data_IF_334558583014
#
_entry.id   IF_334558583014
#
_cell.length_a   1.000
_cell.length_b   1.000
_cell.length_c   1.000
_cell.angle_alpha   90.00
_cell.angle_beta   90.00
_cell.angle_gamma   90.00
#
_symmetry.space_group_name_H-M   'P 1'
#
loop_
_entity.id
_entity.type
_entity.pdbx_description
1 polymer ?
2 non-polymer ?
3 non-polymer ?
4 non-polymer ?
5 water ?
#
# COMPACT_ATOMS: atom_id res chain seq x y z
N UNK A 1 2.80 -1.52 -21.02
CA UNK A 1 2.07 -0.35 -20.46
C UNK A 1 2.67 0.89 -21.09
N UNK A 2 2.00 2.03 -20.99
CA UNK A 2 2.47 3.24 -21.69
C UNK A 2 3.65 3.94 -21.00
N UNK A 3 3.61 4.24 -19.70
CA UNK A 3 4.83 4.85 -19.11
C UNK A 3 5.98 3.83 -19.00
N UNK A 4 7.20 4.33 -18.84
CA UNK A 4 8.35 3.46 -18.58
C UNK A 4 8.09 2.60 -17.34
N UNK A 5 7.65 3.23 -16.25
CA UNK A 5 7.36 2.51 -15.03
C UNK A 5 6.32 1.40 -15.29
N UNK A 6 5.25 1.74 -16.00
CA UNK A 6 4.19 0.80 -16.34
C UNK A 6 4.72 -0.38 -17.18
N UNK A 7 5.51 -0.09 -18.20
CA UNK A 7 6.25 -1.10 -19.00
C UNK A 7 6.99 -2.11 -18.11
N UNK A 8 7.63 -1.61 -17.05
CA UNK A 8 8.42 -2.44 -16.16
C UNK A 8 7.64 -3.02 -15.00
N UNK A 9 6.32 -2.89 -15.05
CA UNK A 9 5.50 -3.49 -14.00
C UNK A 9 5.41 -2.75 -12.67
N UNK A 10 5.76 -1.47 -12.70
CA UNK A 10 5.69 -0.59 -11.52
C UNK A 10 4.39 0.20 -11.57
N UNK A 11 3.40 -0.17 -10.77
CA UNK A 11 2.09 0.47 -10.83
C UNK A 11 1.81 1.42 -9.68
N UNK A 12 1.72 2.71 -9.96
CA UNK A 12 1.49 3.69 -8.89
C UNK A 12 0.02 3.69 -8.60
N UNK A 13 -0.31 3.69 -7.32
CA UNK A 13 -1.71 3.67 -6.86
C UNK A 13 -1.84 4.55 -5.64
N UNK A 14 -3.07 4.73 -5.19
CA UNK A 14 -3.36 5.53 -4.04
C UNK A 14 -3.60 4.59 -2.89
N UNK A 15 -3.14 4.98 -1.71
CA UNK A 15 -3.51 4.26 -0.47
C UNK A 15 -4.60 5.16 0.13
N UNK A 16 -5.84 4.68 0.18
CA UNK A 16 -7.00 5.52 0.52
C UNK A 16 -6.91 6.19 1.91
N UNK A 17 -6.11 5.65 2.81
CA UNK A 17 -5.93 6.29 4.10
C UNK A 17 -5.38 7.73 4.00
N UNK A 18 -4.62 8.04 2.96
CA UNK A 18 -4.20 9.41 2.67
C UNK A 18 -5.39 10.42 2.61
N UNK A 19 -6.57 9.91 2.30
CA UNK A 19 -7.80 10.66 2.16
C UNK A 19 -8.84 10.15 3.16
N UNK A 20 -8.39 9.69 4.34
CA UNK A 20 -9.35 9.17 5.35
C UNK A 20 -10.31 10.24 5.88
N UNK A 21 -9.96 11.51 5.71
CA UNK A 21 -10.84 12.61 6.12
C UNK A 21 -12.03 12.81 5.19
N UNK A 22 -12.04 12.08 4.08
CA UNK A 22 -13.06 12.23 3.07
C UNK A 22 -13.71 10.89 2.79
N UNK A 23 -14.91 10.93 2.23
CA UNK A 23 -15.56 9.67 1.87
C UNK A 23 -14.81 9.05 0.70
N UNK A 24 -14.97 7.76 0.52
CA UNK A 24 -14.33 7.07 -0.59
C UNK A 24 -14.74 7.63 -1.96
N UNK A 25 -15.98 8.07 -2.11
CA UNK A 25 -16.37 8.70 -3.37
C UNK A 25 -15.42 9.86 -3.71
N UNK A 26 -15.11 10.71 -2.71
CA UNK A 26 -14.13 11.80 -2.94
C UNK A 26 -12.72 11.29 -3.18
N UNK A 27 -12.31 10.26 -2.42
CA UNK A 27 -10.98 9.65 -2.61
C UNK A 27 -10.80 9.14 -4.04
N UNK A 28 -11.86 8.53 -4.59
CA UNK A 28 -11.81 8.08 -6.01
C UNK A 28 -11.61 9.28 -6.95
N UNK A 29 -12.37 10.35 -6.73
CA UNK A 29 -12.23 11.58 -7.54
C UNK A 29 -10.82 12.11 -7.48
N UNK A 30 -10.21 12.15 -6.30
CA UNK A 30 -8.86 12.73 -6.16
C UNK A 30 -7.82 11.82 -6.83
N UNK A 31 -8.01 10.51 -6.66
CA UNK A 31 -7.16 9.48 -7.29
C UNK A 31 -7.26 9.63 -8.79
N UNK A 32 -8.47 9.82 -9.32
CA UNK A 32 -8.63 10.07 -10.76
C UNK A 32 -7.97 11.41 -11.14
N UNK A 33 -8.22 12.46 -10.36
CA UNK A 33 -7.59 13.76 -10.62
C UNK A 33 -6.07 13.66 -10.71
N UNK A 34 -5.48 12.76 -9.91
CA UNK A 34 -4.03 12.57 -9.92
C UNK A 34 -3.51 11.69 -11.06
N UNK A 35 -4.41 11.16 -11.87
CA UNK A 35 -4.09 10.30 -13.00
C UNK A 35 -3.62 8.93 -12.61
N UNK A 36 -4.02 8.47 -11.42
CA UNK A 36 -3.60 7.18 -10.88
C UNK A 36 -4.64 6.14 -11.25
N UNK A 37 -4.18 4.94 -11.57
CA UNK A 37 -5.12 3.95 -12.06
C UNK A 37 -5.43 2.83 -11.06
N UNK A 38 -4.88 2.91 -9.85
CA UNK A 38 -5.03 1.84 -8.85
C UNK A 38 -5.30 2.39 -7.48
N UNK A 39 -6.07 1.66 -6.66
CA UNK A 39 -6.28 2.12 -5.31
C UNK A 39 -6.31 0.92 -4.35
N UNK A 40 -5.75 1.15 -3.16
CA UNK A 40 -5.74 0.22 -2.06
C UNK A 40 -6.59 0.89 -1.00
N UNK A 41 -7.74 0.30 -0.70
CA UNK A 41 -8.69 0.92 0.22
C UNK A 41 -8.55 0.44 1.67
N UNK A 42 -8.42 1.36 2.62
CA UNK A 42 -8.31 0.96 4.02
C UNK A 42 -9.67 0.45 4.54
N UNK A 43 -9.66 -0.61 5.34
CA UNK A 43 -10.85 -1.17 6.02
C UNK A 43 -11.50 -0.21 7.01
N UNK A 44 -12.72 0.17 6.71
CA UNK A 44 -13.46 1.16 7.47
C UNK A 44 -13.61 2.47 6.74
N UNK A 45 -13.02 2.63 5.56
CA UNK A 45 -13.19 3.90 4.81
C UNK A 45 -14.70 4.15 4.54
N UNK A 46 -15.23 5.28 4.99
CA UNK A 46 -16.66 5.60 4.80
C UNK A 46 -16.87 5.83 3.32
N UNK A 47 -17.99 5.31 2.82
CA UNK A 47 -18.26 5.32 1.37
C UNK A 47 -18.72 6.70 0.85
N UNK A 48 -19.61 7.33 1.60
CA UNK A 48 -20.24 8.59 1.20
C UNK A 48 -21.19 8.38 0.04
N UNK A 49 -21.50 9.44 -0.70
CA UNK A 49 -22.49 9.37 -1.80
C UNK A 49 -23.82 8.87 -1.27
N UNK A 50 -24.49 8.03 -2.07
CA UNK A 50 -25.75 7.43 -1.69
C UNK A 50 -25.61 6.33 -0.61
N UNK A 51 -24.37 5.92 -0.27
CA UNK A 51 -24.16 4.90 0.75
C UNK A 51 -23.94 5.49 2.12
N UNK A 52 -23.81 6.81 2.20
CA UNK A 52 -23.63 7.50 3.47
C UNK A 52 -22.51 6.93 4.32
N UNK A 53 -22.88 6.45 5.51
CA UNK A 53 -21.91 6.01 6.50
C UNK A 53 -21.60 4.51 6.48
N UNK A 54 -22.05 3.83 5.42
CA UNK A 54 -21.64 2.48 5.14
C UNK A 54 -20.10 2.53 4.93
N UNK A 55 -19.37 1.52 5.42
CA UNK A 55 -17.90 1.49 5.22
C UNK A 55 -17.41 0.36 4.30
N UNK A 56 -16.24 0.57 3.68
CA UNK A 56 -15.55 -0.42 2.90
C UNK A 56 -14.87 -1.43 3.84
N UNK A 57 -15.53 -2.56 4.07
CA UNK A 57 -14.93 -3.64 4.84
C UNK A 57 -15.54 -5.01 4.45
N UNK A 58 -15.09 -6.10 5.08
CA UNK A 58 -15.47 -7.44 4.61
C UNK A 58 -16.93 -7.82 4.81
N UNK A 59 -17.69 -6.96 5.49
CA UNK A 59 -19.13 -7.16 5.66
C UNK A 59 -19.90 -6.33 4.63
N UNK A 60 -19.22 -5.75 3.63
CA UNK A 60 -19.94 -4.95 2.65
C UNK A 60 -20.88 -5.86 1.84
N UNK A 61 -22.11 -5.39 1.63
CA UNK A 61 -23.14 -6.16 0.91
C UNK A 61 -22.82 -6.27 -0.57
N UNK A 62 -23.44 -7.25 -1.21
CA UNK A 62 -23.12 -7.57 -2.62
C UNK A 62 -23.45 -6.43 -3.58
N UNK A 63 -24.60 -5.80 -3.40
CA UNK A 63 -24.99 -4.70 -4.27
C UNK A 63 -23.94 -3.57 -4.23
N UNK A 64 -23.58 -3.15 -3.00
CA UNK A 64 -22.59 -2.07 -2.87
C UNK A 64 -21.22 -2.44 -3.41
N UNK A 65 -20.82 -3.68 -3.23
CA UNK A 65 -19.54 -4.16 -3.77
C UNK A 65 -19.48 -3.89 -5.25
N UNK A 66 -20.51 -4.31 -5.97
CA UNK A 66 -20.54 -4.12 -7.41
C UNK A 66 -20.71 -2.65 -7.83
N UNK A 67 -21.52 -1.90 -7.10
CA UNK A 67 -21.63 -0.47 -7.39
C UNK A 67 -20.27 0.24 -7.21
N UNK A 68 -19.49 -0.14 -6.19
CA UNK A 68 -18.22 0.51 -5.94
C UNK A 68 -17.24 0.12 -7.04
N UNK A 69 -17.24 -1.16 -7.42
CA UNK A 69 -16.42 -1.61 -8.54
C UNK A 69 -16.76 -0.85 -9.83
N UNK A 70 -18.05 -0.63 -10.08
CA UNK A 70 -18.44 0.17 -11.27
C UNK A 70 -18.00 1.64 -11.21
N UNK A 71 -18.17 2.28 -10.06
CA UNK A 71 -17.76 3.67 -9.91
C UNK A 71 -16.26 3.74 -10.19
N UNK A 72 -15.47 2.87 -9.54
CA UNK A 72 -14.03 2.87 -9.77
C UNK A 72 -13.69 2.69 -11.25
N UNK A 73 -14.29 1.67 -11.87
CA UNK A 73 -14.13 1.37 -13.30
C UNK A 73 -14.45 2.58 -14.16
N UNK A 74 -15.54 3.26 -13.82
CA UNK A 74 -15.99 4.45 -14.55
C UNK A 74 -14.96 5.58 -14.50
N UNK A 75 -14.11 5.61 -13.47
CA UNK A 75 -13.09 6.66 -13.30
C UNK A 75 -11.68 6.19 -13.70
N UNK A 76 -11.62 5.09 -14.44
CA UNK A 76 -10.35 4.50 -14.86
C UNK A 76 -9.50 3.87 -13.76
N UNK A 77 -10.11 3.50 -12.63
CA UNK A 77 -9.39 3.00 -11.46
C UNK A 77 -9.73 1.56 -11.13
N UNK A 78 -8.69 0.73 -10.95
CA UNK A 78 -8.89 -0.62 -10.41
C UNK A 78 -8.63 -0.71 -8.90
N UNK A 79 -9.54 -1.31 -8.11
CA UNK A 79 -9.28 -1.52 -6.70
C UNK A 79 -8.37 -2.77 -6.60
N UNK A 80 -7.11 -2.58 -6.18
CA UNK A 80 -6.11 -3.68 -6.25
C UNK A 80 -5.97 -4.41 -4.94
N UNK A 81 -6.24 -3.69 -3.85
CA UNK A 81 -6.13 -4.27 -2.54
C UNK A 81 -6.86 -3.52 -1.48
N UNK A 82 -6.79 -4.11 -0.29
CA UNK A 82 -7.37 -3.52 0.87
C UNK A 82 -6.44 -3.70 2.06
N UNK A 83 -6.39 -2.70 2.94
CA UNK A 83 -5.56 -2.79 4.15
C UNK A 83 -5.17 -1.41 4.61
N UNK A 84 -4.44 -1.30 5.72
CA UNK A 84 -3.85 -2.40 6.47
C UNK A 84 -4.90 -3.06 7.37
N UNK A 85 -5.00 -4.37 7.22
CA UNK A 85 -6.00 -5.15 7.97
C UNK A 85 -5.38 -5.83 9.19
N UNK A 86 -6.04 -5.67 10.33
CA UNK A 86 -5.71 -6.38 11.56
C UNK A 86 -6.97 -7.13 11.93
N UNK A 87 -6.84 -8.45 12.03
CA UNK A 87 -7.98 -9.29 12.34
C UNK A 87 -8.29 -9.19 13.81
N UNK A 88 -9.58 -9.10 14.11
CA UNK A 88 -10.04 -8.97 15.47
C UNK A 88 -10.18 -10.34 16.11
N UNK A 89 -10.61 -11.31 15.29
CA UNK A 89 -10.72 -12.74 15.60
C UNK A 89 -10.07 -13.53 14.45
N UNK A 90 -9.57 -14.73 14.74
CA UNK A 90 -8.96 -15.60 13.72
C UNK A 90 -9.98 -16.04 12.69
N UNK A 91 -11.19 -16.34 13.17
CA UNK A 91 -12.32 -16.66 12.30
C UNK A 91 -12.67 -15.61 11.25
N UNK A 92 -12.23 -14.38 11.45
CA UNK A 92 -12.52 -13.34 10.48
C UNK A 92 -11.65 -13.43 9.25
N UNK A 93 -10.53 -14.17 9.32
CA UNK A 93 -9.59 -14.22 8.18
C UNK A 93 -10.27 -14.82 6.95
N UNK A 94 -11.08 -15.88 7.13
CA UNK A 94 -11.77 -16.47 5.96
C UNK A 94 -12.80 -15.52 5.35
N UNK A 95 -13.48 -14.72 6.18
CA UNK A 95 -14.40 -13.66 5.69
C UNK A 95 -13.67 -12.59 4.83
N UNK A 96 -12.49 -12.18 5.28
CA UNK A 96 -11.65 -11.20 4.54
C UNK A 96 -11.24 -11.74 3.18
N UNK A 97 -10.78 -13.00 3.13
CA UNK A 97 -10.43 -13.66 1.87
C UNK A 97 -11.62 -13.81 0.91
N UNK A 98 -12.79 -14.23 1.40
CA UNK A 98 -13.96 -14.27 0.55
C UNK A 98 -14.32 -12.88 0.00
N UNK A 99 -14.11 -11.83 0.81
CA UNK A 99 -14.45 -10.48 0.39
C UNK A 99 -13.43 -10.09 -0.67
N UNK A 100 -12.14 -10.34 -0.42
CA UNK A 100 -11.11 -9.99 -1.43
C UNK A 100 -11.35 -10.66 -2.76
N UNK A 101 -11.74 -11.93 -2.72
CA UNK A 101 -12.07 -12.69 -3.93
C UNK A 101 -13.24 -12.06 -4.67
N UNK A 102 -14.33 -11.78 -3.94
CA UNK A 102 -15.53 -11.19 -4.56
C UNK A 102 -15.26 -9.80 -5.17
N UNK A 103 -14.36 -9.03 -4.53
CA UNK A 103 -13.94 -7.71 -5.00
C UNK A 103 -12.81 -7.78 -6.02
N UNK A 104 -12.33 -8.98 -6.31
CA UNK A 104 -11.31 -9.26 -7.32
C UNK A 104 -9.98 -8.54 -7.04
N UNK A 105 -9.60 -8.53 -5.76
CA UNK A 105 -8.36 -7.87 -5.33
C UNK A 105 -7.18 -8.80 -5.60
N UNK A 106 -6.03 -8.19 -5.83
CA UNK A 106 -4.75 -8.86 -5.94
C UNK A 106 -4.13 -9.21 -4.58
N UNK A 107 -4.29 -8.32 -3.60
CA UNK A 107 -3.69 -8.52 -2.29
C UNK A 107 -4.43 -7.85 -1.13
N UNK A 108 -4.18 -8.37 0.08
CA UNK A 108 -4.59 -7.80 1.37
C UNK A 108 -3.29 -7.35 2.09
N UNK A 109 -3.20 -6.07 2.46
CA UNK A 109 -2.11 -5.60 3.26
C UNK A 109 -2.57 -5.78 4.68
N UNK A 110 -1.69 -6.29 5.53
CA UNK A 110 -2.09 -6.64 6.85
C UNK A 110 -0.96 -6.83 7.82
N UNK A 111 -1.33 -7.05 9.06
CA UNK A 111 -0.33 -7.44 10.07
C UNK A 111 -0.96 -8.61 10.83
N UNK A 112 -0.76 -9.84 10.33
CA UNK A 112 -1.32 -11.03 10.93
C UNK A 112 -0.66 -11.30 12.28
N UNK A 113 -1.40 -11.96 13.15
CA UNK A 113 -0.89 -12.36 14.42
C UNK A 113 0.07 -13.50 14.08
N UNK A 114 1.22 -13.49 14.75
CA UNK A 114 2.22 -14.55 14.60
C UNK A 114 1.61 -15.97 14.66
N UNK A 115 0.61 -16.20 15.50
CA UNK A 115 -0.01 -17.52 15.64
C UNK A 115 -0.98 -17.92 14.50
N UNK A 116 -1.30 -17.00 13.59
CA UNK A 116 -2.25 -17.28 12.52
C UNK A 116 -1.62 -17.59 11.17
N UNK A 117 -0.30 -17.81 11.12
CA UNK A 117 0.37 -17.98 9.82
C UNK A 117 -0.11 -19.20 9.01
N UNK A 118 -0.25 -20.36 9.63
CA UNK A 118 -0.74 -21.54 8.90
C UNK A 118 -2.10 -21.27 8.26
N UNK A 119 -3.02 -20.69 9.05
CA UNK A 119 -4.34 -20.33 8.54
C UNK A 119 -4.26 -19.36 7.35
N UNK A 120 -3.48 -18.27 7.48
CA UNK A 120 -3.36 -17.24 6.44
C UNK A 120 -2.70 -17.78 5.16
N UNK A 121 -1.63 -18.57 5.30
CA UNK A 121 -1.00 -19.17 4.15
C UNK A 121 -2.01 -20.06 3.42
N UNK A 122 -2.69 -20.93 4.17
CA UNK A 122 -3.67 -21.83 3.60
C UNK A 122 -4.70 -21.07 2.79
N UNK A 123 -5.29 -20.02 3.34
CA UNK A 123 -6.33 -19.22 2.65
C UNK A 123 -5.80 -18.47 1.41
N UNK A 124 -4.59 -17.98 1.53
CA UNK A 124 -3.94 -17.32 0.43
C UNK A 124 -3.82 -18.28 -0.76
N UNK A 125 -3.38 -19.50 -0.48
CA UNK A 125 -3.32 -20.54 -1.52
C UNK A 125 -4.73 -20.90 -2.04
N UNK A 126 -5.66 -21.17 -1.14
CA UNK A 126 -7.03 -21.50 -1.53
C UNK A 126 -7.66 -20.42 -2.42
N UNK A 127 -7.49 -19.15 -2.04
CA UNK A 127 -8.23 -18.06 -2.70
C UNK A 127 -7.46 -17.34 -3.78
N UNK A 128 -6.17 -17.65 -3.88
CA UNK A 128 -5.29 -17.02 -4.84
C UNK A 128 -5.16 -15.48 -4.66
N UNK A 129 -5.11 -15.04 -3.40
CA UNK A 129 -4.98 -13.63 -3.03
C UNK A 129 -3.68 -13.47 -2.23
N UNK A 130 -2.86 -12.53 -2.65
CA UNK A 130 -1.57 -12.31 -2.02
C UNK A 130 -1.71 -11.59 -0.70
N UNK A 131 -0.72 -11.86 0.16
CA UNK A 131 -0.64 -11.30 1.51
C UNK A 131 0.64 -10.50 1.68
N UNK A 132 0.48 -9.22 1.97
CA UNK A 132 1.52 -8.21 1.94
C UNK A 132 1.56 -7.60 3.37
N UNK A 133 2.59 -8.03 4.09
CA UNK A 133 2.70 -7.78 5.53
C UNK A 133 3.30 -6.42 5.79
N UNK A 134 2.50 -5.54 6.38
CA UNK A 134 2.90 -4.18 6.62
C UNK A 134 3.80 -4.09 7.85
N UNK A 135 4.86 -3.29 7.76
CA UNK A 135 5.69 -2.97 8.91
C UNK A 135 5.29 -1.63 9.47
N UNK A 136 5.25 -1.53 10.80
CA UNK A 136 5.24 -0.21 11.44
C UNK A 136 6.18 -0.19 12.65
N UNK A 137 6.49 1.02 13.17
CA UNK A 137 7.42 1.10 14.31
C UNK A 137 7.04 0.26 15.53
N UNK A 138 8.03 -0.03 16.38
CA UNK A 138 7.83 -0.79 17.61
C UNK A 138 6.90 0.00 18.54
N UNK A 139 6.09 -0.70 19.37
CA UNK A 139 6.01 -2.16 19.48
C UNK A 139 5.14 -2.76 18.36
N UNK A 140 5.66 -3.78 17.72
CA UNK A 140 4.97 -4.49 16.61
C UNK A 140 5.75 -5.76 16.27
N UNK A 141 5.18 -6.63 15.44
CA UNK A 141 5.80 -7.92 15.15
C UNK A 141 6.72 -7.85 13.93
N UNK A 142 6.41 -6.98 12.98
CA UNK A 142 7.14 -6.94 11.70
C UNK A 142 7.97 -5.68 11.48
N UNK A 143 8.44 -5.07 12.56
CA UNK A 143 9.07 -3.76 12.42
C UNK A 143 10.39 -3.75 11.69
N UNK A 144 11.03 -4.91 11.59
CA UNK A 144 12.26 -5.07 10.77
C UNK A 144 12.06 -6.34 9.90
N UNK A 145 12.74 -6.42 8.74
CA UNK A 145 12.54 -7.51 7.77
C UNK A 145 12.82 -8.90 8.33
N UNK A 146 13.89 -9.06 9.11
CA UNK A 146 14.18 -10.38 9.66
C UNK A 146 13.01 -10.95 10.52
N UNK A 147 12.15 -10.11 11.05
CA UNK A 147 11.03 -10.64 11.82
C UNK A 147 9.95 -11.16 10.87
N UNK A 148 9.81 -10.50 9.73
CA UNK A 148 8.89 -10.93 8.67
C UNK A 148 9.39 -12.27 8.10
N UNK A 149 10.67 -12.29 7.70
CA UNK A 149 11.31 -13.51 7.21
C UNK A 149 11.25 -14.67 8.22
N UNK A 150 11.42 -14.43 9.53
CA UNK A 150 11.19 -15.50 10.54
C UNK A 150 9.81 -16.10 10.44
N UNK A 151 8.80 -15.26 10.15
CA UNK A 151 7.39 -15.71 10.06
C UNK A 151 7.00 -16.39 8.74
N UNK A 152 7.55 -15.92 7.63
CA UNK A 152 7.08 -16.34 6.32
C UNK A 152 8.08 -17.11 5.46
N UNK A 153 9.37 -17.17 5.83
CA UNK A 153 10.37 -17.89 5.02
C UNK A 153 9.91 -19.34 4.87
N UNK A 154 10.00 -19.86 3.66
CA UNK A 154 9.55 -21.19 3.36
C UNK A 154 8.10 -21.36 3.00
N UNK A 155 7.28 -20.37 3.28
CA UNK A 155 5.87 -20.45 2.93
C UNK A 155 5.63 -20.00 1.49
N UNK A 156 4.37 -20.07 1.09
CA UNK A 156 3.90 -19.66 -0.22
C UNK A 156 4.53 -18.37 -0.71
N UNK A 157 4.91 -18.37 -1.98
CA UNK A 157 5.40 -17.17 -2.66
C UNK A 157 4.34 -16.05 -2.73
N UNK A 158 3.10 -16.36 -2.40
CA UNK A 158 2.00 -15.39 -2.36
C UNK A 158 2.06 -14.50 -1.11
N UNK A 159 3.01 -14.80 -0.22
CA UNK A 159 3.19 -14.09 1.03
C UNK A 159 4.43 -13.23 0.92
N UNK A 160 4.33 -11.98 1.35
CA UNK A 160 5.50 -11.10 1.30
C UNK A 160 5.32 -9.82 2.08
N UNK A 161 6.15 -8.84 1.80
CA UNK A 161 6.09 -7.57 2.52
C UNK A 161 5.27 -6.48 1.80
N UNK A 162 4.54 -5.70 2.61
CA UNK A 162 4.01 -4.40 2.19
C UNK A 162 5.06 -3.46 2.73
N UNK A 163 6.03 -3.10 1.89
CA UNK A 163 7.19 -2.41 2.36
C UNK A 163 6.93 -0.92 2.64
N UNK A 164 6.85 -0.57 3.93
CA UNK A 164 6.72 0.83 4.35
C UNK A 164 8.13 1.38 4.63
N UNK A 165 8.65 2.06 3.64
CA UNK A 165 10.04 2.45 3.62
C UNK A 165 10.28 3.53 4.67
N UNK A 166 9.23 4.30 4.94
CA UNK A 166 9.31 5.32 5.94
C UNK A 166 9.48 4.74 7.33
N UNK A 167 8.58 3.81 7.69
CA UNK A 167 8.61 3.21 9.01
C UNK A 167 9.89 2.48 9.32
N UNK A 168 10.54 1.89 8.31
CA UNK A 168 11.85 1.26 8.57
C UNK A 168 12.89 2.30 8.99
N UNK A 169 12.92 3.43 8.26
CA UNK A 169 13.86 4.49 8.63
C UNK A 169 13.49 5.08 9.99
N UNK A 170 12.20 5.19 10.32
CA UNK A 170 11.84 5.72 11.64
C UNK A 170 12.33 4.83 12.79
N UNK A 171 12.63 3.58 12.46
CA UNK A 171 13.23 2.60 13.39
C UNK A 171 14.78 2.57 13.35
N UNK A 172 15.38 3.48 12.60
CA UNK A 172 16.83 3.57 12.53
C UNK A 172 17.47 2.56 11.61
N UNK A 173 16.65 1.99 10.73
CA UNK A 173 17.12 0.99 9.80
C UNK A 173 17.48 1.67 8.48
N UNK A 174 18.40 1.03 7.78
CA UNK A 174 18.79 1.46 6.45
C UNK A 174 17.71 0.90 5.56
N UNK A 175 16.82 1.78 5.10
CA UNK A 175 15.66 1.35 4.32
C UNK A 175 16.00 0.71 2.99
N UNK A 176 17.09 1.13 2.36
CA UNK A 176 17.48 0.53 1.12
C UNK A 176 17.91 -0.94 1.39
N UNK A 177 18.66 -1.15 2.45
CA UNK A 177 19.03 -2.51 2.85
C UNK A 177 17.82 -3.35 3.30
N UNK A 178 16.80 -2.73 3.87
CA UNK A 178 15.59 -3.47 4.20
C UNK A 178 14.96 -4.04 2.89
N UNK A 179 14.90 -3.23 1.83
CA UNK A 179 14.41 -3.70 0.51
C UNK A 179 15.27 -4.87 -0.02
N UNK A 180 16.59 -4.70 0.09
CA UNK A 180 17.55 -5.72 -0.33
C UNK A 180 17.24 -7.07 0.39
N UNK A 181 17.12 -7.04 1.72
CA UNK A 181 16.78 -8.24 2.49
C UNK A 181 15.49 -8.90 2.10
N UNK A 182 14.54 -8.13 1.61
CA UNK A 182 13.24 -8.62 1.20
C UNK A 182 13.11 -8.93 -0.31
N UNK A 183 14.22 -9.05 -1.05
CA UNK A 183 14.15 -9.43 -2.46
C UNK A 183 13.38 -10.72 -2.61
N UNK A 184 12.50 -10.73 -3.59
CA UNK A 184 11.67 -11.89 -3.89
C UNK A 184 10.57 -12.08 -2.88
N UNK A 185 10.46 -11.19 -1.91
CA UNK A 185 9.41 -11.27 -0.90
C UNK A 185 8.74 -9.90 -0.66
N UNK A 186 8.81 -8.99 -1.64
CA UNK A 186 8.05 -7.73 -1.56
C UNK A 186 6.84 -7.91 -2.50
N UNK A 187 5.61 -7.87 -1.96
CA UNK A 187 4.36 -7.86 -2.73
C UNK A 187 3.95 -6.49 -3.21
N UNK A 188 3.96 -5.50 -2.31
CA UNK A 188 3.61 -4.13 -2.63
C UNK A 188 4.37 -3.17 -1.70
N UNK A 189 4.23 -1.87 -1.93
CA UNK A 189 4.81 -0.86 -1.06
C UNK A 189 3.82 0.22 -0.58
N UNK A 190 4.20 0.82 0.55
CA UNK A 190 3.62 2.08 1.05
C UNK A 190 4.78 3.02 0.86
N UNK A 191 4.87 3.59 -0.35
CA UNK A 191 5.99 4.42 -0.74
C UNK A 191 5.74 5.81 -0.19
N UNK A 192 6.82 6.39 0.32
CA UNK A 192 6.82 7.72 0.90
C UNK A 192 8.26 8.19 1.03
N UNK A 193 8.42 9.48 1.37
CA UNK A 193 9.69 10.08 1.70
C UNK A 193 9.40 10.84 2.98
N UNK A 194 10.41 11.04 3.82
CA UNK A 194 10.19 11.66 5.11
C UNK A 194 11.24 12.69 5.48
N UNK A 195 10.87 13.61 6.37
CA UNK A 195 11.79 14.67 6.84
C UNK A 195 12.83 14.09 7.78
N UNK A 196 13.96 14.77 7.92
CA UNK A 196 14.89 14.38 8.98
C UNK A 196 14.22 14.42 10.38
N UNK A 197 14.72 13.60 11.27
CA UNK A 197 14.16 13.49 12.59
C UNK A 197 14.71 14.64 13.43
N UNK A 198 13.80 15.37 14.06
CA UNK A 198 14.20 16.44 14.92
C UNK A 198 14.17 15.96 16.38
N UNK A 199 15.24 16.28 17.10
CA UNK A 199 15.42 15.78 18.47
C UNK A 199 14.19 16.03 19.31
N UNK A 200 13.64 17.25 19.18
CA UNK A 200 12.51 17.71 19.98
C UNK A 200 11.12 17.48 19.45
N UNK A 201 10.97 16.77 18.35
CA UNK A 201 9.65 16.44 17.80
C UNK A 201 9.52 14.94 17.67
N UNK A 202 8.40 14.39 18.14
CA UNK A 202 8.17 12.94 18.11
C UNK A 202 8.09 12.31 16.74
N UNK A 203 7.46 13.00 15.81
CA UNK A 203 7.25 12.44 14.49
C UNK A 203 8.13 13.13 13.46
N UNK A 204 8.68 12.37 12.54
CA UNK A 204 9.24 12.97 11.35
C UNK A 204 8.15 12.67 10.33
N UNK A 205 7.53 13.72 9.81
CA UNK A 205 6.43 13.57 8.85
C UNK A 205 6.87 13.27 7.41
N UNK A 206 5.89 12.81 6.64
CA UNK A 206 6.07 12.53 5.22
C UNK A 206 6.23 13.87 4.46
N UNK A 207 7.05 13.86 3.41
CA UNK A 207 7.27 15.02 2.57
C UNK A 207 7.14 14.59 1.12
N UNK A 208 7.09 15.58 0.23
CA UNK A 208 7.09 15.36 -1.21
C UNK A 208 8.33 14.49 -1.57
N UNK A 209 8.13 13.48 -2.41
CA UNK A 209 9.19 12.56 -2.77
C UNK A 209 10.29 13.30 -3.48
N UNK A 210 11.52 12.98 -3.07
CA UNK A 210 12.70 13.67 -3.59
C UNK A 210 13.16 14.79 -2.67
N UNK A 211 12.31 15.22 -1.73
CA UNK A 211 12.69 16.31 -0.80
C UNK A 211 13.17 15.81 0.56
N UNK A 212 12.89 14.55 0.88
CA UNK A 212 13.25 13.96 2.16
C UNK A 212 14.60 13.26 2.24
N UNK A 213 14.71 12.38 3.23
CA UNK A 213 16.00 11.73 3.50
C UNK A 213 16.04 10.26 3.05
N UNK A 214 14.92 9.73 2.56
CA UNK A 214 14.86 8.31 2.18
C UNK A 214 15.51 7.90 0.86
N UNK A 215 16.12 8.83 0.15
CA UNK A 215 16.81 8.50 -1.09
C UNK A 215 15.88 7.69 -2.04
N UNK A 216 14.71 8.24 -2.34
CA UNK A 216 13.76 7.63 -3.27
C UNK A 216 14.53 7.13 -4.53
N UNK A 217 15.45 7.91 -5.05
CA UNK A 217 16.15 7.42 -6.26
C UNK A 217 16.87 6.07 -5.98
N UNK A 218 17.65 6.02 -4.90
CA UNK A 218 18.35 4.79 -4.55
C UNK A 218 17.44 3.62 -4.22
N UNK A 219 16.28 3.91 -3.66
CA UNK A 219 15.36 2.84 -3.35
C UNK A 219 14.82 2.32 -4.68
N UNK A 220 14.64 3.22 -5.67
CA UNK A 220 14.09 2.76 -6.95
C UNK A 220 15.16 1.96 -7.67
N UNK A 221 16.43 2.39 -7.60
CA UNK A 221 17.58 1.65 -8.13
C UNK A 221 17.69 0.23 -7.55
N UNK A 222 17.45 0.07 -6.24
CA UNK A 222 17.43 -1.24 -5.60
C UNK A 222 16.26 -2.07 -6.13
N UNK A 223 15.06 -1.47 -6.22
CA UNK A 223 13.87 -2.19 -6.72
C UNK A 223 14.09 -2.62 -8.19
N UNK A 224 14.78 -1.79 -8.96
CA UNK A 224 15.16 -2.15 -10.31
C UNK A 224 16.09 -3.38 -10.33
N UNK A 225 17.15 -3.33 -9.52
CA UNK A 225 18.14 -4.43 -9.45
C UNK A 225 17.49 -5.75 -9.04
N UNK A 226 16.41 -5.71 -8.24
CA UNK A 226 15.68 -6.95 -7.88
C UNK A 226 14.66 -7.38 -8.94
N UNK A 227 14.44 -6.60 -10.01
CA UNK A 227 13.33 -6.87 -10.93
C UNK A 227 11.95 -6.89 -10.21
N UNK A 228 11.78 -6.01 -9.26
CA UNK A 228 10.47 -5.89 -8.57
C UNK A 228 9.36 -5.53 -9.57
N UNK A 229 8.19 -6.14 -9.37
CA UNK A 229 7.01 -5.83 -10.17
C UNK A 229 5.92 -5.75 -9.13
N UNK A 230 5.14 -4.67 -9.16
CA UNK A 230 4.00 -4.54 -8.28
C UNK A 230 3.54 -3.11 -8.07
N UNK A 231 2.70 -2.96 -7.07
CA UNK A 231 2.03 -1.72 -6.77
C UNK A 231 2.78 -0.88 -5.72
N UNK A 232 3.01 0.38 -6.07
CA UNK A 232 3.56 1.33 -5.16
C UNK A 232 2.36 2.14 -4.72
N UNK A 233 1.89 1.90 -3.51
CA UNK A 233 0.78 2.67 -2.97
C UNK A 233 1.26 3.97 -2.28
N UNK A 234 0.67 5.08 -2.69
CA UNK A 234 0.96 6.41 -2.12
C UNK A 234 0.23 6.58 -0.78
N UNK A 235 1.00 6.53 0.30
CA UNK A 235 0.49 6.74 1.64
C UNK A 235 1.17 8.02 2.07
N UNK A 236 0.42 9.13 2.06
CA UNK A 236 0.96 10.47 2.29
C UNK A 236 0.33 11.05 3.56
N UNK A 237 1.00 10.87 4.68
CA UNK A 237 0.44 11.23 6.00
C UNK A 237 0.82 12.64 6.46
N UNK A 238 0.35 13.63 5.70
CA UNK A 238 0.70 15.03 5.91
C UNK A 238 -0.25 15.89 5.09
N UNK A 239 -0.44 17.15 5.50
CA UNK A 239 -1.34 18.09 4.79
C UNK A 239 -2.65 17.37 4.45
N UNK A 240 -3.17 16.57 5.39
CA UNK A 240 -4.34 15.70 5.18
C UNK A 240 -5.55 16.34 4.49
N UNK A 241 -5.74 17.63 4.74
CA UNK A 241 -6.89 18.37 4.21
C UNK A 241 -6.75 18.82 2.76
N UNK A 242 -5.51 19.08 2.36
CA UNK A 242 -5.21 19.62 1.05
C UNK A 242 -3.91 19.00 0.53
N UNK A 243 -3.90 17.69 0.29
CA UNK A 243 -2.67 17.00 -0.12
C UNK A 243 -2.52 16.65 -1.60
N UNK A 244 -3.52 16.91 -2.41
CA UNK A 244 -3.41 16.60 -3.85
C UNK A 244 -2.22 17.33 -4.52
N UNK A 245 -2.06 18.63 -4.28
CA UNK A 245 -0.90 19.30 -4.91
C UNK A 245 0.44 18.64 -4.56
N UNK A 246 0.64 18.29 -3.30
CA UNK A 246 1.87 17.66 -2.84
C UNK A 246 2.01 16.31 -3.55
N UNK A 247 0.92 15.50 -3.56
CA UNK A 247 0.94 14.17 -4.18
C UNK A 247 1.26 14.25 -5.68
N UNK A 248 0.74 15.29 -6.35
CA UNK A 248 1.04 15.53 -7.77
C UNK A 248 2.55 15.69 -8.00
N UNK A 249 3.22 16.38 -7.09
CA UNK A 249 4.65 16.58 -7.19
C UNK A 249 5.44 15.30 -6.85
N UNK A 250 4.86 14.46 -5.98
CA UNK A 250 5.40 13.14 -5.66
C UNK A 250 5.43 12.29 -6.90
N UNK A 251 4.24 12.19 -7.56
CA UNK A 251 4.06 11.40 -8.77
C UNK A 251 5.01 11.91 -9.86
N UNK A 252 5.15 13.22 -9.98
CA UNK A 252 6.03 13.78 -11.03
C UNK A 252 7.50 13.34 -10.85
N UNK A 253 7.93 13.34 -9.58
CA UNK A 253 9.29 12.96 -9.25
C UNK A 253 9.54 11.48 -9.52
N UNK A 254 8.54 10.67 -9.24
CA UNK A 254 8.61 9.23 -9.45
C UNK A 254 8.73 8.86 -10.91
N UNK A 255 7.95 9.52 -11.76
CA UNK A 255 8.04 9.22 -13.19
C UNK A 255 9.31 9.75 -13.75
N UNK A 256 9.76 10.89 -13.22
CA UNK A 256 10.99 11.52 -13.72
C UNK A 256 12.18 10.61 -13.39
N UNK A 257 12.21 10.13 -12.16
CA UNK A 257 13.27 9.28 -11.65
C UNK A 257 13.22 7.87 -12.29
N UNK A 258 12.03 7.31 -12.44
CA UNK A 258 11.89 5.99 -13.11
C UNK A 258 12.32 6.07 -14.57
N UNK A 259 12.01 7.18 -15.24
CA UNK A 259 12.42 7.40 -16.61
C UNK A 259 13.93 7.45 -16.75
N UNK A 260 14.59 8.03 -15.75
CA UNK A 260 16.05 8.15 -15.71
C UNK A 260 16.73 6.80 -15.56
N UNK A 261 16.13 5.87 -14.80
CA UNK A 261 16.74 4.57 -14.57
C UNK A 261 16.18 3.39 -15.41
N UNK A 262 15.09 3.63 -16.18
CA UNK A 262 14.45 2.59 -17.00
C UNK A 262 14.36 2.97 -18.50
X LIG B 1 12.31 -17.47 1.52
X LIG B 1 11.21 -18.38 1.98
X LIG B 1 12.09 -16.04 2.06
X LIG B 1 13.61 -18.03 2.12
X LIG B 1 12.47 -17.44 0.02
X LIG C 1 22.11 3.62 9.03
X LIG C 1 22.01 2.43 9.82
X LIG C 1 20.69 3.98 8.59
X LIG C 1 20.66 5.03 7.62
X LIG C 1 21.38 4.74 6.42
X LIG C 1 20.60 5.18 5.19
X LIG C 1 21.23 4.62 4.05
X LIG D 1 -5.74 -1.47 -15.71
X LIG D 1 -5.22 -1.28 -17.03
X LIG D 1 -6.05 -0.11 -15.07
X LIG D 1 -7.38 -0.08 -14.55
X LIG D 1 -8.39 0.10 -15.54
X LIG D 1 -9.73 0.36 -14.89
X LIG D 1 -10.69 -0.49 -15.48
X LIG E 1 0.78 3.59 8.67
X LIG E 1 1.18 2.95 9.68
X LIG E 1 1.61 3.89 7.77
X LIG E 1 -0.68 3.98 8.52
X LIG E 1 -1.59 2.79 8.18
X LIG E 1 -0.94 2.01 7.13
X LIG E 1 -2.95 3.31 7.71
X LIG E 1 -3.88 2.17 7.33
X LIG E 1 -3.60 1.42 6.39
X LIG E 1 -4.96 1.97 7.94
X LIG E 1 -1.82 1.96 9.44
X LIG E 1 -1.20 0.89 9.65
X LIG E 1 -2.67 2.34 10.29
#
# INVERSE_FOLDING_TARGET
GQTKAEKNGWRLGMQSYSFHLFPLTEALDKTQELGLKYIEIYPGHKLGGKWGDKVFDFNLDAQTQKEIKELAASKGIKIVGTGVYVAEKSSDWEKMFKFAKAMDLEFITCEPALSDWDLVEKLSKQYNIKISVHNHPQPSDYWKPENLLKAISGRSQSLGSCSDVGHWRREGLNQIDCLKQLKGRIISLHFKDIAPKKAGENEQHDVIWGTGILDVKGMLKELKSQNFKGVFSIEYEYNWENSVPDIKECIQYFNKTANEIL
PO4 P O1 O2 O3 O4
PEG C1 O1 C2 O2 C3 C4 O4
PEG C1 O1 C2 O2 C3 C4 O4
CIT C1 O1 O2 C2 C3 O7 C4 C5 O3 O4 C6 O5 O6
#
